data_IF_178920007145
#
_entry.id   IF_178920007145
#
_cell.length_a   1.000
_cell.length_b   1.000
_cell.length_c   1.000
_cell.angle_alpha   90.00
_cell.angle_beta   90.00
_cell.angle_gamma   90.00
#
_symmetry.space_group_name_H-M   'P 1'
#
loop_
_entity.id
_entity.type
_entity.pdbx_description
1 polymer ?
#
# COMPACT_ATOMS: atom_id res chain seq x y z
N UNK A 1 7.59 -16.32 24.29
CA UNK A 1 7.32 -16.31 22.76
C UNK A 1 6.37 -16.20 22.63
N UNK A 2 6.36 -14.85 21.67
CA UNK A 2 5.00 -14.24 20.86
C UNK A 2 4.10 -15.62 20.17
N UNK A 3 3.01 -15.54 20.32
CA UNK A 3 2.46 -16.25 19.64
C UNK A 3 2.20 -16.23 18.06
N UNK A 4 1.47 -14.65 17.68
CA UNK A 4 1.15 -14.52 16.27
C UNK A 4 2.83 -13.71 16.03
N UNK A 5 2.98 -14.10 14.72
CA UNK A 5 3.78 -13.19 13.54
C UNK A 5 2.87 -12.53 12.42
N UNK A 6 3.07 -11.26 12.48
CA UNK A 6 2.41 -10.07 11.85
C UNK A 6 3.24 -9.86 10.60
N UNK A 7 3.63 -9.98 9.12
CA UNK A 7 4.40 -9.23 8.34
C UNK A 7 3.24 -8.29 7.50
N UNK A 8 4.08 -7.21 7.89
CA UNK A 8 3.31 -5.99 7.26
C UNK A 8 2.53 -4.88 8.22
N UNK A 9 2.89 -3.56 8.42
CA UNK A 9 2.79 -2.74 9.32
C UNK A 9 1.72 -1.65 8.88
N UNK A 10 1.19 -2.29 7.50
CA UNK A 10 0.40 -1.58 6.96
C UNK A 10 -1.32 -1.63 8.21
N UNK A 11 -2.30 -1.15 7.81
CA UNK A 11 -3.22 -0.69 8.74
C UNK A 11 -4.05 -1.83 9.05
N UNK A 12 -4.62 -2.99 8.35
CA UNK A 12 -4.71 -4.28 8.17
C UNK A 12 -4.03 -4.98 9.01
N UNK A 13 -2.30 -5.59 9.50
CA UNK A 13 -1.35 -5.66 9.94
C UNK A 13 -1.81 -4.78 11.82
N UNK A 14 -1.61 -3.51 11.47
CA UNK A 14 -1.71 -3.27 12.95
C UNK A 14 -3.06 -3.51 13.27
N UNK A 15 -4.09 -3.25 12.56
CA UNK A 15 -5.52 -3.55 13.18
C UNK A 15 -5.52 -5.12 13.73
N UNK A 16 -4.98 -6.02 13.15
CA UNK A 16 -4.99 -7.32 13.99
C UNK A 16 -4.19 -7.54 14.95
N UNK A 17 -3.11 -6.59 15.46
CA UNK A 17 -1.82 -6.60 16.25
C UNK A 17 -3.04 -5.96 17.56
N UNK A 18 -3.44 -5.13 17.31
CA UNK A 18 -4.80 -3.92 18.09
C UNK A 18 -5.55 -5.02 19.03
N UNK A 19 -6.17 -5.87 17.48
CA UNK A 19 -7.11 -6.41 18.44
C UNK A 19 -6.83 -7.88 19.32
N UNK A 20 -5.69 -8.16 18.79
CA UNK A 20 -4.72 -9.35 19.71
C UNK A 20 -4.67 -8.60 20.79
N UNK A 21 -3.89 -7.26 21.02
CA UNK A 21 -3.40 -6.76 22.43
C UNK A 21 -5.00 -6.69 23.15
N UNK A 22 -5.67 -6.78 22.59
CA UNK A 22 -7.27 -6.41 23.55
C UNK A 22 -7.56 -7.89 24.06
N UNK A 23 -6.94 -9.08 23.39
CA UNK A 23 -7.12 -10.16 23.62
C UNK A 23 -6.66 -10.74 24.68
N UNK A 24 -5.14 -10.14 24.88
CA UNK A 24 -4.16 -10.48 26.27
C UNK A 24 -3.39 -11.22 25.15
N UNK A 25 -3.66 -11.22 23.27
CA UNK A 25 -2.36 -12.45 22.80
C UNK A 25 -1.29 -11.52 22.59
N UNK A 26 0.17 -12.15 23.26
CA UNK A 26 1.33 -11.44 22.20
C UNK A 26 1.62 -11.23 21.12
N UNK A 27 2.11 -10.68 20.11
CA UNK A 27 1.84 -11.00 18.67
C UNK A 27 3.47 -9.88 18.69
N UNK A 28 3.98 -10.18 17.08
CA UNK A 28 5.32 -9.16 16.35
C UNK A 28 4.66 -8.77 15.47
N UNK A 29 5.23 -7.95 15.02
CA UNK A 29 4.89 -7.31 13.55
C UNK A 29 6.30 -7.26 13.31
N UNK A 30 6.47 -7.76 11.72
CA UNK A 30 7.66 -7.88 10.96
C UNK A 30 7.14 -6.11 9.72
N UNK A 31 7.98 -5.17 9.89
CA UNK A 31 7.98 -3.99 9.05
C UNK A 31 9.66 -3.85 8.39
N UNK A 32 9.20 -3.43 6.68
CA UNK A 32 10.64 -3.69 6.42
C UNK A 32 11.30 -1.83 6.52
N UNK A 33 10.62 -1.09 6.26
CA UNK A 33 10.92 0.80 6.42
C UNK A 33 9.80 0.97 6.96
N UNK A 34 8.65 1.98 7.23
CA UNK A 34 7.86 2.12 7.88
C UNK A 34 6.04 1.97 8.51
N UNK A 35 6.00 2.64 9.35
CA UNK A 35 4.07 2.07 9.26
C UNK A 35 3.33 2.55 8.23
N UNK A 36 2.54 2.42 7.93
CA UNK A 36 1.17 2.48 7.30
C UNK A 36 1.02 2.47 5.88
N UNK A 37 2.22 1.68 5.53
CA UNK A 37 2.32 0.71 4.23
C UNK A 37 1.81 1.51 2.81
N UNK A 38 0.73 1.16 2.08
CA UNK A 38 0.31 1.80 1.07
C UNK A 38 -0.81 3.15 1.22
N UNK A 39 -0.87 3.54 2.45
CA UNK A 39 -1.64 4.58 2.72
C UNK A 39 -0.47 6.12 2.62
N UNK A 40 0.49 5.77 2.95
CA UNK A 40 1.80 7.06 3.20
C UNK A 40 1.60 7.54 1.88
N UNK A 41 1.03 7.06 0.48
CA UNK A 41 0.83 7.40 -0.69
C UNK A 41 -0.64 8.19 -0.57
N UNK A 42 -1.46 8.03 -0.25
CA UNK A 42 -2.97 8.72 -0.18
C UNK A 42 -2.86 10.27 -0.13
N UNK A 43 -3.59 10.68 -0.94
CA UNK A 43 -3.77 12.29 -0.81
C UNK A 43 -4.69 12.60 0.43
N UNK A 44 -5.95 11.92 0.16
CA UNK A 44 -6.94 11.56 1.20
C UNK A 44 -7.61 9.96 1.27
N UNK A 45 -7.57 9.71 2.23
CA UNK A 45 -9.06 8.70 2.89
C UNK A 45 -9.89 8.61 3.07
N UNK A 46 -11.03 8.62 2.65
CA UNK A 46 -12.27 9.41 2.28
C UNK A 46 -13.06 7.80 2.76
N UNK A 47 -12.66 6.74 2.22
CA UNK A 47 -13.49 5.34 2.45
C UNK A 47 -13.37 4.33 3.73
N UNK A 48 -13.29 5.84 4.70
CA UNK A 48 -13.27 4.80 6.37
C UNK A 48 -14.11 5.91 6.82
N UNK A 49 -14.94 5.41 7.42
CA UNK A 49 -16.59 6.80 8.04
C UNK A 49 -15.73 7.12 9.23
N UNK A 50 -16.53 7.94 9.95
CA UNK A 50 -16.13 9.25 10.89
C UNK A 50 -15.00 9.97 10.44
N UNK A 51 -14.52 9.85 8.92
CA UNK A 51 -14.09 11.53 8.73
C UNK A 51 -14.86 11.92 7.53
N UNK A 52 -15.91 12.71 7.73
CA UNK A 52 -16.52 13.26 6.54
C UNK A 52 -15.82 13.80 5.43
N UNK A 53 -15.52 14.89 5.72
CA UNK A 53 -14.37 15.61 4.43
C UNK A 53 -13.05 14.61 4.48
N UNK A 54 -12.82 13.09 4.77
CA UNK A 54 -11.33 12.58 4.51
C UNK A 54 -10.53 12.84 5.65
N UNK A 55 -9.66 12.17 5.74
CA UNK A 55 -8.43 12.35 6.23
C UNK A 55 -7.10 11.97 5.58
N UNK A 56 -6.14 12.77 5.40
CA UNK A 56 -4.90 12.94 5.09
C UNK A 56 -4.29 11.44 5.05
N UNK A 57 -3.73 11.24 4.13
CA UNK A 57 -2.86 9.56 4.39
C UNK A 57 -1.50 9.80 5.48
N UNK A 58 -1.27 11.05 5.22
CA UNK A 58 -0.17 11.20 6.77
C UNK A 58 -0.43 11.17 8.08
N UNK A 59 -1.76 11.55 8.09
CA UNK A 59 -2.35 12.07 9.60
C UNK A 59 -3.13 10.62 9.79
N UNK A 60 -3.42 9.42 9.02
CA UNK A 60 -3.48 8.44 9.36
C UNK A 60 -2.53 7.48 9.78
N UNK A 61 -1.26 7.69 9.09
CA UNK A 61 -0.37 7.15 8.99
C UNK A 61 0.03 7.46 10.97
N UNK A 62 0.06 8.70 11.82
CA UNK A 62 0.47 8.95 12.96
C UNK A 62 -1.05 8.03 13.76
N UNK A 63 -1.96 8.34 13.22
CA UNK A 63 -2.66 7.41 14.04
C UNK A 63 -2.77 5.73 14.45
N UNK A 64 -1.76 5.53 13.26
CA UNK A 64 -1.41 3.83 13.18
C UNK A 64 -0.14 3.99 14.57
N UNK A 65 0.51 5.11 14.34
CA UNK A 65 1.77 5.18 15.16
C UNK A 65 1.28 5.26 16.37
N UNK A 66 0.07 6.28 16.80
CA UNK A 66 -0.57 6.49 18.35
C UNK A 66 -1.25 5.16 18.56
N UNK A 67 -1.37 4.56 18.21
CA UNK A 67 -2.16 2.69 18.31
C UNK A 67 -0.64 2.00 18.40
N UNK A 68 0.37 2.13 17.43
CA UNK A 68 1.38 0.88 17.71
C UNK A 68 2.00 1.32 19.71
N UNK A 69 1.87 3.29 19.44
CA UNK A 69 2.47 3.28 21.48
C UNK A 69 1.32 3.15 22.29
N UNK A 70 -0.02 3.63 21.75
CA UNK A 70 -0.56 3.01 23.09
C UNK A 70 -1.04 1.61 23.57
N UNK A 71 -0.88 0.88 22.43
CA UNK A 71 -0.98 -0.61 22.95
C UNK A 71 0.24 -1.32 23.00
N UNK A 72 1.24 -0.96 23.19
CA UNK A 72 2.61 -1.40 23.34
C UNK A 72 2.86 -2.42 22.15
N UNK A 73 3.18 -2.24 21.13
CA UNK A 73 2.97 -3.24 19.76
C UNK A 73 4.83 -3.64 19.73
N UNK A 74 4.52 -4.41 19.83
CA UNK A 74 5.81 -4.76 19.45
C UNK A 74 6.37 -4.95 17.69
N UNK A 75 6.96 -4.01 17.05
CA UNK A 75 7.73 -3.96 16.00
C UNK A 75 8.56 -3.71 15.49
N UNK A 76 9.13 -5.20 14.97
CA UNK A 76 10.55 -5.23 14.75
C UNK A 76 10.75 -4.96 13.06
N UNK A 77 11.61 -3.35 12.76
CA UNK A 77 12.10 -2.89 11.88
C UNK A 77 12.81 -4.11 10.71
N UNK A 78 12.69 -4.72 10.22
CA UNK A 78 13.20 -6.02 9.72
C UNK A 78 12.49 -6.32 8.21
N UNK A 79 13.14 -6.70 7.47
CA UNK A 79 12.68 -7.26 5.92
C UNK A 79 12.18 -8.98 6.17
N UNK A 80 10.76 -9.35 6.07
CA UNK A 80 10.86 -10.86 5.93
C UNK A 80 11.49 -11.41 4.53
N UNK A 81 12.07 -12.24 4.61
CA UNK A 81 13.42 -12.80 3.43
C UNK A 81 12.76 -14.45 2.99
N UNK A 82 12.22 -15.03 4.10
CA UNK A 82 11.94 -16.27 4.03
C UNK A 82 10.61 -16.82 5.07
N UNK A 83 9.73 -17.92 4.65
CA UNK A 83 8.79 -18.06 6.04
C UNK A 83 8.78 -20.16 5.30
N UNK A 84 8.74 -20.46 6.13
CA UNK A 84 8.49 -22.12 6.03
C UNK A 84 7.70 -22.98 7.28
N UNK A 85 6.75 -23.69 6.77
CA UNK A 85 5.96 -24.20 8.17
C UNK A 85 7.46 -25.49 8.23
N UNK A 86 7.41 -25.80 9.84
CA UNK A 86 8.27 -26.49 10.38
C UNK A 86 7.67 -27.46 11.01
N UNK A 87 7.29 -28.30 11.44
CA UNK A 87 6.20 -28.96 12.59
C UNK A 87 4.84 -28.02 12.42
N UNK A 88 4.28 -27.79 13.91
CA UNK A 88 3.36 -27.05 14.38
C UNK A 88 4.07 -25.13 14.12
N UNK A 89 5.11 -25.04 13.45
CA UNK A 89 5.22 -23.61 14.20
C UNK A 89 5.64 -22.90 12.45
N UNK A 90 5.50 -21.98 12.34
CA UNK A 90 6.17 -20.67 11.28
C UNK A 90 7.46 -20.26 11.44
N UNK A 91 8.59 -20.72 10.78
CA UNK A 91 9.80 -20.07 10.89
C UNK A 91 9.93 -19.28 9.77
N UNK A 92 9.65 -17.67 10.40
CA UNK A 92 9.91 -16.39 9.50
C UNK A 92 11.56 -16.05 9.75
N UNK A 93 12.15 -16.10 8.89
CA UNK A 93 13.39 -15.49 8.32
C UNK A 93 13.69 -14.52 7.85
N UNK A 94 14.83 -13.50 8.26
CA UNK A 94 15.04 -12.57 8.57
C UNK A 94 16.65 -12.28 8.44
N UNK A 95 17.38 -10.68 7.93
CA UNK A 95 18.66 -10.92 7.56
C UNK A 95 19.48 -10.98 8.98
N UNK A 96 18.87 -10.74 10.28
CA UNK A 96 19.32 -10.86 11.58
C UNK A 96 18.69 -12.13 12.52
N UNK A 97 18.03 -12.90 12.05
CA UNK A 97 18.03 -14.35 12.93
C UNK A 97 16.46 -14.94 12.22
N UNK A 98 16.12 -15.61 12.96
CA UNK A 98 14.92 -16.47 12.54
C UNK A 98 13.88 -16.63 14.11
N UNK A 99 12.92 -16.34 13.85
CA UNK A 99 11.75 -16.05 14.84
C UNK A 99 10.70 -17.33 14.04
N UNK A 100 10.13 -17.74 15.78
CA UNK A 100 8.85 -18.97 15.52
C UNK A 100 7.52 -18.27 15.93
N UNK A 101 6.49 -18.72 15.02
CA UNK A 101 5.16 -18.53 16.09
C UNK A 101 4.42 -19.43 15.58
N UNK A 102 3.30 -19.70 16.44
CA UNK A 102 2.21 -20.67 16.10
C UNK A 102 0.83 -20.77 14.66
N UNK A 103 0.79 -18.90 14.69
CA UNK A 103 0.07 -18.38 14.15
C UNK A 103 1.03 -17.19 12.94
N UNK A 104 0.25 -17.27 11.49
CA UNK A 104 0.80 -16.44 10.98
C UNK A 104 0.25 -15.24 10.11
N UNK A 105 0.04 -13.83 9.97
CA UNK A 105 -0.75 -12.97 9.40
C UNK A 105 -0.17 -12.63 8.47
N UNK A 106 -0.44 -12.55 7.24
CA UNK A 106 0.03 -11.74 5.83
C UNK A 106 -0.60 -10.71 5.56
N UNK A 107 0.25 -9.41 5.93
CA UNK A 107 -0.34 -8.29 6.17
C UNK A 107 0.21 -6.91 4.94
N UNK A 108 1.17 -7.95 3.91
CA UNK A 108 1.84 -7.12 3.32
C UNK A 108 2.04 -6.34 2.10
N UNK A 109 0.41 -6.20 1.71
CA UNK A 109 -0.31 -5.48 0.73
C UNK A 109 -0.30 -5.70 -0.77
N UNK A 110 0.03 -4.94 -1.52
CA UNK A 110 0.60 -5.07 -2.89
C UNK A 110 1.51 -4.07 -3.11
N UNK A 111 2.66 -5.04 -4.07
CA UNK A 111 3.44 -3.72 -4.88
C UNK A 111 2.63 -3.22 -6.40
N UNK A 112 3.14 -2.10 -6.52
CA UNK A 112 3.10 -1.83 -8.39
C UNK A 112 3.59 -2.93 -9.08
N UNK A 113 2.87 -2.39 -10.49
CA UNK A 113 3.25 -2.74 -11.60
C UNK A 113 3.88 -2.16 -12.23
N UNK A 114 5.44 -2.39 -12.77
CA UNK A 114 6.13 -1.91 -13.73
C UNK A 114 6.05 -1.60 -14.61
N UNK A 115 6.41 -0.27 -15.57
CA UNK A 115 6.84 -0.01 -16.86
C UNK A 115 7.84 -1.06 -17.38
N UNK A 116 8.28 -0.85 -18.12
CA UNK A 116 9.74 -1.33 -18.93
C UNK A 116 10.47 -0.03 -19.15
N UNK A 117 10.34 0.91 -17.92
CA UNK A 117 10.92 2.22 -18.92
C UNK A 117 11.89 2.72 -16.93
N UNK A 118 12.87 3.49 -17.46
CA UNK A 118 13.80 3.77 -16.05
C UNK A 118 13.05 4.93 -15.84
N UNK A 119 13.60 5.98 -14.58
CA UNK A 119 12.94 7.43 -14.16
C UNK A 119 11.54 7.32 -13.43
N UNK A 120 10.71 6.22 -14.25
CA UNK A 120 9.46 6.19 -13.52
C UNK A 120 9.13 5.68 -11.76
N UNK A 121 8.83 6.81 -10.98
CA UNK A 121 8.37 6.74 -9.59
C UNK A 121 7.01 5.84 -9.79
N UNK A 122 6.63 4.85 -8.53
CA UNK A 122 5.83 4.12 -8.18
C UNK A 122 5.03 4.67 -7.37
N UNK A 123 5.54 4.91 -6.45
CA UNK A 123 5.37 5.73 -5.33
C UNK A 123 4.99 7.19 -4.93
N UNK A 124 4.15 7.95 -4.74
CA UNK A 124 3.74 9.44 -4.81
C UNK A 124 4.76 9.72 -3.38
N UNK A 125 4.65 8.70 -2.32
CA UNK A 125 5.11 9.42 -0.95
C UNK A 125 6.94 9.11 -1.11
N UNK A 126 7.34 8.78 -2.41
CA UNK A 126 8.91 8.59 -2.50
C UNK A 126 9.46 10.21 -3.85
N UNK A 127 8.25 10.95 -3.51
CA UNK A 127 8.79 11.84 -4.04
C UNK A 127 8.99 13.07 -3.52
N UNK A 128 10.22 13.69 -3.76
CA UNK A 128 10.60 14.62 -3.16
C UNK A 128 10.04 16.16 -3.02
N UNK A 129 9.63 16.52 -1.51
CA UNK A 129 8.35 17.76 -1.67
C UNK A 129 9.74 19.06 -1.87
N UNK A 130 9.52 19.24 -3.33
CA UNK A 130 9.67 20.61 -4.06
C UNK A 130 8.70 20.58 -5.14
N UNK A 131 9.16 21.96 -6.09
CA UNK A 131 8.03 22.28 -6.82
C UNK A 131 8.67 21.57 -8.67
N UNK A 132 7.77 21.44 -8.84
CA UNK A 132 8.06 20.92 -10.48
C UNK A 132 7.17 21.69 -11.57
N UNK A 133 8.15 21.93 -12.90
CA UNK A 133 7.11 22.38 -13.75
C UNK A 133 6.20 21.38 -14.54
N UNK A 134 7.06 20.26 -14.59
CA UNK A 134 5.35 19.21 -15.06
C UNK A 134 5.46 17.84 -14.85
N UNK A 135 4.39 17.44 -14.33
CA UNK A 135 4.20 15.72 -14.08
C UNK A 135 3.51 15.03 -15.19
N UNK A 136 3.95 13.79 -15.36
CA UNK A 136 3.20 13.06 -16.17
C UNK A 136 2.54 11.76 -15.14
N UNK A 137 1.55 11.40 -15.18
CA UNK A 137 0.96 10.09 -14.13
C UNK A 137 0.36 9.22 -15.36
N UNK A 138 0.86 8.01 -15.57
CA UNK A 138 0.53 6.99 -16.70
C UNK A 138 -0.69 6.05 -15.87
N UNK A 139 -1.79 6.07 -16.17
CA UNK A 139 -2.86 5.05 -15.24
C UNK A 139 -4.19 6.46 -15.68
N UNK A 140 -5.18 5.07 -15.31
CA UNK A 140 -6.52 5.08 -15.18
C UNK A 140 -7.37 5.24 -13.98
N UNK A 141 -6.88 5.02 -12.76
CA UNK A 141 -7.43 4.27 -11.89
C UNK A 141 -7.36 5.04 -10.64
N UNK A 142 -7.86 4.85 -9.35
CA UNK A 142 -7.83 5.78 -7.87
C UNK A 142 -6.22 6.41 -8.16
N UNK A 143 -5.43 5.38 -7.62
CA UNK A 143 -4.32 5.49 -7.25
C UNK A 143 -3.55 7.10 -8.45
N UNK A 144 -4.13 6.81 -9.97
CA UNK A 144 -3.29 7.68 -10.24
C UNK A 144 -4.25 9.32 -10.39
N UNK A 145 -5.09 9.27 -10.35
CA UNK A 145 -5.84 9.92 -9.99
C UNK A 145 -5.87 10.52 -8.16
N UNK A 146 -5.15 10.15 -7.59
CA UNK A 146 -4.50 10.39 -5.80
C UNK A 146 -3.79 10.99 -6.08
N UNK A 147 -2.53 10.30 -7.12
CA UNK A 147 -1.86 11.12 -7.03
C UNK A 147 -1.70 12.13 -8.38
N UNK A 148 -2.52 12.64 -8.40
CA UNK A 148 -2.53 14.06 -9.59
C UNK A 148 -3.34 14.65 -8.55
N UNK A 149 -4.33 14.79 -7.87
CA UNK A 149 -4.71 15.69 -6.88
C UNK A 149 -3.23 15.79 -5.81
N UNK A 150 -2.45 15.18 -5.30
CA UNK A 150 -1.16 15.32 -4.44
C UNK A 150 -0.49 16.44 -5.54
N UNK A 151 -0.24 15.71 -7.03
CA UNK A 151 1.10 16.60 -7.41
C UNK A 151 0.18 18.14 -7.86
N UNK A 152 -1.18 18.35 -7.91
CA UNK A 152 -1.42 19.34 -8.65
C UNK A 152 -0.99 20.38 -7.33
N UNK A 153 -0.53 20.01 -6.01
CA UNK A 153 -0.76 21.21 -5.39
C UNK A 153 1.65 21.46 -5.21
N UNK A 154 2.22 20.76 -6.42
CA UNK A 154 3.39 21.19 -6.23
C UNK A 154 4.05 21.25 -7.99
N UNK A 155 2.88 21.07 -8.57
CA UNK A 155 3.22 21.28 -10.22
C UNK A 155 2.49 22.31 -10.98
N UNK A 156 3.39 22.48 -11.92
CA UNK A 156 2.78 24.22 -12.76
C UNK A 156 1.42 23.45 -13.63
N UNK A 157 1.69 21.92 -14.64
CA UNK A 157 0.84 21.34 -15.04
C UNK A 157 1.05 19.39 -14.73
N UNK A 158 0.57 19.13 -14.53
CA UNK A 158 -0.59 17.69 -14.15
C UNK A 158 -1.09 16.77 -15.37
N UNK A 159 -0.39 15.65 -15.93
CA UNK A 159 -0.86 15.27 -16.94
C UNK A 159 -1.34 13.76 -16.32
N UNK A 160 -2.71 13.42 -16.78
CA UNK A 160 -2.55 12.03 -16.77
C UNK A 160 -3.60 11.58 -17.79
N UNK A 161 -2.11 10.77 -18.27
CA UNK A 161 -2.38 9.66 -19.40
C UNK A 161 -3.20 8.59 -19.23
N UNK A 162 -4.08 8.16 -19.74
CA UNK A 162 -4.46 7.26 -19.72
C UNK A 162 -5.07 6.08 -21.17
N UNK A 163 -4.74 4.86 -20.78
CA UNK A 163 -5.16 3.89 -22.05
C UNK A 163 -6.54 3.94 -22.96
N UNK A 164 -7.20 4.33 -21.64
CA UNK A 164 -9.05 4.34 -21.81
C UNK A 164 -9.38 5.27 -21.15
N UNK A 165 -10.96 4.93 -21.03
CA UNK A 165 -11.60 5.74 -20.03
C UNK A 165 -11.55 5.74 -18.76
N UNK A 166 -11.71 6.54 -18.08
CA UNK A 166 -11.53 6.50 -16.65
C UNK A 166 -11.53 5.59 -15.84
N UNK A 167 -10.98 4.23 -15.02
CA UNK A 167 -11.52 4.16 -14.14
C UNK A 167 -11.91 3.51 -12.73
N UNK A 168 -11.10 4.92 -12.46
CA UNK A 168 -11.08 6.35 -11.31
C UNK A 168 -12.74 6.08 -10.53
N UNK A 169 -12.68 6.26 -9.54
CA UNK A 169 -13.64 6.62 -9.27
C UNK A 169 -14.43 7.99 -9.40
N UNK A 170 -16.15 7.97 -9.57
CA UNK A 170 -16.78 9.47 -10.35
C UNK A 170 -16.13 10.64 -9.63
N UNK A 171 -16.13 10.77 -7.76
CA UNK A 171 -15.41 11.43 -7.07
C UNK A 171 -14.46 11.98 -7.74
N UNK A 172 -13.30 11.00 -7.13
CA UNK A 172 -11.86 11.61 -8.07
C UNK A 172 -11.67 12.31 -9.46
N UNK A 173 -12.90 11.88 -10.62
CA UNK A 173 -12.57 12.45 -11.84
C UNK A 173 -13.10 13.70 -11.36
N UNK A 174 -14.23 13.92 -10.77
CA UNK A 174 -14.92 15.05 -10.65
C UNK A 174 -13.54 16.08 -9.63
N UNK A 175 -13.14 15.45 -8.49
CA UNK A 175 -11.85 16.85 -8.13
C UNK A 175 -10.71 17.11 -8.70
N UNK A 176 -10.17 15.88 -9.47
CA UNK A 176 -9.27 16.50 -10.57
C UNK A 176 -9.68 17.19 -11.87
N UNK A 177 -11.06 17.10 -12.44
CA UNK A 177 -11.98 17.97 -13.04
C UNK A 177 -12.00 19.46 -12.24
N UNK A 178 -11.95 20.04 -11.71
CA UNK A 178 -12.07 21.06 -10.80
C UNK A 178 -10.75 21.51 -10.35
N UNK A 179 -9.48 21.19 -10.84
CA UNK A 179 -8.13 21.54 -10.62
C UNK A 179 -7.67 22.43 -12.29
N UNK A 180 -7.54 23.48 -12.70
CA UNK A 180 -7.08 24.10 -13.78
C UNK A 180 -5.39 23.29 -14.21
N UNK A 181 -4.64 22.94 -13.34
CA UNK A 181 -3.21 22.57 -13.44
C UNK A 181 -3.60 20.90 -14.21
N UNK A 182 -4.95 20.53 -14.34
CA UNK A 182 -4.41 18.40 -14.48
C UNK A 182 -5.34 18.75 -15.52
N UNK A 183 -4.98 18.15 -16.50
CA UNK A 183 -5.07 17.28 -17.81
C UNK A 183 -5.04 16.13 -18.14
N UNK A 184 -6.12 15.24 -17.82
CA UNK A 184 -6.81 13.92 -18.66
C UNK A 184 -6.64 13.89 -20.48
N UNK A 185 -5.29 12.92 -20.80
CA UNK A 185 -5.28 12.77 -22.23
C UNK A 185 -5.29 10.84 -22.45
N UNK A 186 -5.94 10.87 -23.52
CA UNK A 186 -5.81 9.48 -24.06
C UNK A 186 -4.69 9.04 -24.60
N UNK A 187 -3.93 8.01 -24.27
CA UNK A 187 -2.85 7.79 -25.19
C UNK A 187 -2.03 6.56 -24.29
N UNK A 188 -0.77 6.11 -25.03
CA UNK A 188 0.67 5.21 -24.72
C UNK A 188 1.76 5.20 -24.72
N UNK A 189 2.38 5.24 -23.30
CA UNK A 189 3.76 5.34 -23.90
C UNK A 189 4.61 4.19 -24.22
N UNK A 190 5.01 4.97 -25.28
CA UNK A 190 6.38 4.37 -26.10
C UNK A 190 7.28 4.08 -25.13
N UNK A 191 8.29 5.20 -25.00
CA UNK A 191 9.66 5.42 -24.44
C UNK A 191 9.71 6.80 -23.49
N UNK A 192 10.50 6.23 -22.46
CA UNK A 192 10.67 7.29 -21.19
C UNK A 192 12.47 7.07 -21.41
N UNK A 193 13.34 8.35 -21.67
CA UNK A 193 14.20 8.63 -21.47
C UNK A 193 14.72 9.74 -21.55
N UNK A 194 16.25 9.95 -20.35
CA UNK A 194 16.63 11.42 -19.95
C UNK A 194 16.41 12.52 -21.51
N UNK A 195 16.64 13.79 -21.00
CA UNK A 195 16.73 14.98 -22.27
C UNK A 195 18.19 15.45 -21.78
N UNK A 196 18.68 15.29 -22.71
CA UNK A 196 20.27 15.21 -22.72
C UNK A 196 20.50 16.74 -21.44
N UNK A 197 21.27 16.41 -20.95
CA UNK A 197 21.88 17.43 -19.98
C UNK A 197 20.90 17.81 -19.02
N UNK A 198 19.64 17.76 -18.98
CA UNK A 198 18.84 18.53 -18.12
C UNK A 198 18.42 17.39 -17.09
N UNK A 199 17.89 17.69 -15.45
CA UNK A 199 17.07 16.65 -15.04
C UNK A 199 15.45 16.52 -15.38
N UNK A 200 15.43 16.74 -16.47
CA UNK A 200 14.18 16.23 -17.67
C UNK A 200 14.08 14.75 -18.03
N UNK A 201 12.73 14.19 -18.29
CA UNK A 201 12.63 13.16 -18.92
C UNK A 201 11.73 13.36 -20.36
N UNK A 202 11.91 12.86 -21.38
CA UNK A 202 11.44 13.16 -22.50
C UNK A 202 10.92 11.96 -22.30
N UNK A 203 8.97 11.93 -22.22
CA UNK A 203 7.78 10.76 -22.67
C UNK A 203 7.65 10.97 -23.86
N UNK A 204 7.42 9.67 -24.82
CA UNK A 204 7.36 9.37 -26.07
C UNK A 204 6.05 8.88 -26.14
N UNK A 205 5.13 9.23 -26.48
CA UNK A 205 3.30 8.95 -26.26
C UNK A 205 3.04 8.56 -27.70
N UNK A 206 1.35 8.17 -27.74
CA UNK A 206 0.48 8.25 -28.64
C UNK A 206 0.39 9.39 -28.82
N UNK A 207 0.02 10.20 -27.83
CA UNK A 207 -1.00 11.97 -27.33
C UNK A 207 0.13 13.03 -28.15
N UNK A 208 1.26 12.59 -28.49
CA UNK A 208 2.20 13.35 -28.30
C UNK A 208 3.45 13.42 -27.44
N UNK A 209 5.03 14.11 -27.13
CA UNK A 209 5.90 14.05 -26.26
C UNK A 209 5.90 14.99 -25.79
N UNK A 210 5.93 15.10 -24.58
CA UNK A 210 5.88 15.45 -23.18
C UNK A 210 7.80 15.45 -22.33
N UNK A 211 7.68 17.14 -22.58
CA UNK A 211 9.11 17.25 -21.40
C UNK A 211 8.61 17.26 -20.31
N UNK A 212 9.02 16.49 -18.93
CA UNK A 212 8.42 16.30 -17.87
C UNK A 212 9.66 16.55 -16.77
N UNK A 213 9.41 16.64 -15.59
CA UNK A 213 10.51 16.88 -14.73
C UNK A 213 10.38 15.15 -13.71
N UNK A 214 9.16 15.10 -13.45
CA UNK A 214 8.88 13.40 -13.00
C UNK A 214 8.09 12.74 -13.91
N UNK A 215 7.89 11.27 -14.02
CA UNK A 215 6.81 10.93 -14.85
C UNK A 215 6.63 9.42 -13.36
N UNK A 216 5.34 9.16 -13.10
CA UNK A 216 4.59 8.53 -11.85
C UNK A 216 3.68 7.47 -12.94
N UNK A 217 3.95 5.94 -12.07
CA UNK A 217 3.28 5.02 -12.92
C UNK A 217 2.24 4.49 -11.96
N UNK A 218 0.92 4.37 -12.54
CA UNK A 218 -0.13 3.65 -11.94
C UNK A 218 -1.01 3.00 -12.59
N UNK A 219 -0.12 1.70 -13.32
CA UNK A 219 -0.72 0.73 -14.22
C UNK A 219 -1.28 -0.43 -13.39
N UNK A 220 -1.61 -0.46 -12.17
CA UNK A 220 -2.09 -1.24 -11.10
C UNK A 220 -1.28 -2.40 -10.45
N UNK A 221 -1.79 -3.15 -8.76
CA UNK A 221 -0.78 -3.77 -8.43
C UNK A 221 -0.98 -5.13 -8.15
N UNK A 222 -0.16 -5.65 -7.74
CA UNK A 222 0.11 -7.36 -7.38
C UNK A 222 0.10 -7.62 -6.08
N UNK A 223 -0.61 -8.62 -5.57
CA UNK A 223 -0.48 -8.87 -3.82
C UNK A 223 1.37 -9.46 -3.76
N UNK A 224 1.68 -9.26 -2.72
CA UNK A 224 2.81 -9.79 -2.37
C UNK A 224 2.28 -10.93 -1.57
N UNK A 225 2.62 -11.81 -1.99
CA UNK A 225 2.18 -13.15 -1.46
C UNK A 225 3.25 -14.74 -1.96
N UNK A 226 4.54 -14.03 -2.90
CA UNK A 226 5.93 -15.07 -3.43
C UNK A 226 6.32 -15.80 -1.87
N UNK A 227 6.40 -15.03 -0.54
CA UNK A 227 6.57 -15.95 0.61
C UNK A 227 5.89 -16.83 0.90
N UNK A 228 4.60 -16.52 0.83
CA UNK A 228 3.40 -18.07 1.71
C UNK A 228 3.07 -18.78 0.13
N UNK A 229 2.98 -18.31 -1.01
CA UNK A 229 1.92 -19.12 -2.18
C UNK A 229 2.18 -20.49 -1.97
N UNK A 230 3.31 -21.18 -1.52
CA UNK A 230 2.57 -23.00 -1.57
C UNK A 230 3.08 -23.02 -0.25
N UNK A 231 2.38 -22.42 0.79
CA UNK A 231 1.88 -22.74 2.66
C UNK A 231 0.52 -23.34 2.65
N UNK A 232 -0.14 -24.16 2.57
CA UNK A 232 -1.21 -24.65 3.02
C UNK A 232 -1.07 -24.81 4.21
N UNK A 233 -1.99 -23.85 5.46
CA UNK A 233 -1.88 -24.17 6.77
C UNK A 233 -3.16 -23.45 7.51
N UNK A 234 -4.18 -23.97 7.88
CA UNK A 234 -4.66 -23.32 8.32
C UNK A 234 -4.67 -22.00 9.28
N UNK A 235 -3.35 -21.98 10.51
CA UNK A 235 -3.00 -21.05 10.78
C UNK A 235 -2.06 -19.77 10.12
N UNK A 236 -2.49 -19.61 8.89
CA UNK A 236 -1.82 -18.89 8.26
C UNK A 236 -3.02 -18.01 7.72
N UNK A 237 -3.21 -16.62 8.11
CA UNK A 237 -4.35 -15.69 7.55
C UNK A 237 -3.66 -14.65 6.38
N UNK A 238 -4.44 -14.20 5.35
CA UNK A 238 -4.10 -13.13 4.70
C UNK A 238 -4.78 -12.20 5.28
N UNK A 239 -4.46 -10.99 5.34
CA UNK A 239 -5.07 -9.69 5.57
C UNK A 239 -4.94 -8.52 4.93
N UNK A 240 -6.02 -7.70 4.43
CA UNK A 240 -6.18 -6.41 3.70
C UNK A 240 -5.72 -6.99 1.80
N UNK A 241 -5.26 -5.70 1.29
CA UNK A 241 -5.16 -6.05 -0.23
C UNK A 241 -4.28 -7.13 -0.59
N UNK A 242 -3.66 -7.70 0.37
CA UNK A 242 -3.27 -9.12 -0.65
C UNK A 242 -3.80 -10.19 -1.08
N UNK A 243 -4.74 -9.74 -0.30
CA UNK A 243 -6.05 -11.08 -0.68
C UNK A 243 -7.49 -10.27 -0.94
N UNK A 244 -7.49 -9.39 -1.13
CA UNK A 244 -8.88 -8.79 -1.46
C UNK A 244 -8.77 -8.66 -2.94
N UNK A 245 -8.07 -8.75 -3.88
CA UNK A 245 -8.47 -8.51 -4.89
C UNK A 245 -8.68 -7.35 -5.67
N UNK A 246 -9.32 -6.97 -6.48
CA UNK A 246 -9.67 -5.45 -6.68
C UNK A 246 -10.31 -4.83 -5.86
N UNK A 247 -11.12 -5.46 -4.70
CA UNK A 247 -11.51 -4.64 -3.95
C UNK A 247 -10.72 -3.92 -2.68
N UNK A 248 -10.10 -2.95 -2.69
CA UNK A 248 -8.65 -2.64 -1.94
C UNK A 248 -9.08 -1.34 -1.17
N UNK A 249 -9.91 -1.67 0.02
CA UNK A 249 -10.45 -0.21 0.59
C UNK A 249 -9.68 -0.92 2.04
N UNK A 250 -9.67 0.82 2.88
CA UNK A 250 -8.92 0.76 4.43
C UNK A 250 -9.64 -0.21 5.20
N UNK A 251 -11.36 0.18 4.93
CA UNK A 251 -12.44 -0.15 5.89
C UNK A 251 -12.13 -2.17 5.54
N UNK A 252 -12.20 -2.68 4.81
CA UNK A 252 -12.13 -4.02 4.37
C UNK A 252 -10.84 -4.40 5.10
N UNK A 253 -9.42 -4.29 5.11
CA UNK A 253 -8.23 -4.65 5.35
C UNK A 253 -8.26 -4.31 6.88
N UNK A 254 -9.48 -3.03 7.51
CA UNK A 254 -9.06 -3.46 9.39
C UNK A 254 -10.29 -3.74 9.21
N UNK A 255 -11.20 -4.48 8.74
CA UNK A 255 -12.32 -5.45 8.90
C UNK A 255 -11.53 -7.14 8.72
N UNK A 256 -10.61 -7.54 8.25
CA UNK A 256 -9.90 -8.55 7.66
C UNK A 256 -9.49 -8.36 9.07
N UNK A 257 -8.77 -7.65 9.24
CA UNK A 257 -7.47 -8.13 10.24
C UNK A 257 -8.01 -7.89 11.80
N UNK A 258 -9.48 -7.11 12.08
CA UNK A 258 -9.76 -7.22 13.35
C UNK A 258 -10.93 -9.24 13.51
N UNK A 259 -11.18 -9.55 12.46
CA UNK A 259 -12.01 -10.64 11.74
C UNK A 259 -10.84 -11.94 12.67
N UNK A 260 -9.27 -11.57 11.58
CA UNK A 260 -8.56 -12.59 11.73
C UNK A 260 -8.13 -12.66 13.17
N UNK A 261 -7.72 -11.69 13.79
CA UNK A 261 -7.42 -11.67 15.44
C UNK A 261 -8.67 -12.11 16.63
N UNK A 262 -9.65 -12.31 15.86
CA UNK A 262 -11.06 -12.73 16.36
C UNK A 262 -11.37 -14.45 16.51
N UNK A 263 -10.60 -15.00 15.08
CA UNK A 263 -10.44 -16.36 15.07
C UNK A 263 -9.36 -16.82 15.66
N UNK A 264 -8.27 -16.24 15.90
CA UNK A 264 -7.39 -16.90 16.78
C UNK A 264 -7.34 -16.64 17.95
N UNK A 265 -7.85 -15.53 18.69
CA UNK A 265 -8.25 -15.85 20.09
C UNK A 265 -9.62 -16.95 20.33
N UNK A 266 -10.24 -17.03 19.29
CA UNK A 266 -11.70 -18.44 19.20
C UNK A 266 -10.75 -19.39 19.67
N UNK A 267 -10.03 -20.17 18.48
CA UNK A 267 -9.15 -20.85 18.51
C UNK A 267 -7.83 -20.87 19.53
N UNK A 268 -7.93 -20.42 20.44
CA UNK A 268 -6.70 -19.97 21.61
C UNK A 268 -8.01 -20.48 22.64
N UNK A 269 -8.87 -19.94 22.93
CA UNK A 269 -9.59 -20.47 23.63
C UNK A 269 -10.63 -21.25 24.19
N UNK A 270 -11.12 -21.99 22.53
CA UNK A 270 -12.23 -23.04 22.28
C UNK A 270 -11.75 -23.94 21.59
N UNK A 271 -10.68 -24.36 20.97
CA UNK A 271 -10.24 -25.16 20.22
C UNK A 271 -11.25 -24.49 18.54
N UNK A 272 -10.85 -25.70 17.89
CA UNK A 272 -11.59 -25.66 16.47
C UNK A 272 -12.78 -26.34 16.60
N UNK A 273 -13.79 -25.59 17.26
CA UNK A 273 -15.24 -25.95 17.13
C UNK A 273 -15.67 -24.47 16.90
N UNK A 274 -16.75 -24.73 15.66
CA UNK A 274 -17.61 -23.71 15.08
C UNK A 274 -18.78 -23.43 15.97
#
# INVERSE_FOLDING_TARGET
MALVGIIGAGIGGIATAVQLARYGIESVIFERERIGGLIRNAYSVENTMFFPDGIKGERVVEILEEYVGKYGLRVIYEEVTGIRKKDELFEVETPKGMYRFKYLVVATGTRPKKLPFEGVVYHVAEVPRRHYGRVLIIGGGDVAFDYALTMSKMADEVIILMRSEPKALPYLQELVKRRSNIKTLMGQVREIRPKNGEEKLLAVTSAGNFEVDLVLGAIGRVPNIELVKDIEDENLFLVGDVKNGIYRQTALAIADGIRTAMTIWRRERYGDTE
#
